data_IF_314917227273
#
_entry.id   IF_314917227273
#
_cell.length_a   1.000
_cell.length_b   1.000
_cell.length_c   1.000
_cell.angle_alpha   90.00
_cell.angle_beta   90.00
_cell.angle_gamma   90.00
#
_symmetry.space_group_name_H-M   'P 1'
#
loop_
_entity.id
_entity.type
_entity.pdbx_description
1 polymer ?
#
# COMPACT_ATOMS: atom_id res chain seq x y z
N UNK A 1 -34.23 23.68 -51.84
CA UNK A 1 -33.23 24.17 -50.83
C UNK A 1 -32.00 23.32 -50.82
N UNK A 2 -31.38 22.78 -50.99
CA UNK A 2 -30.04 21.58 -51.21
C UNK A 2 -29.78 21.97 -49.28
N UNK A 3 -29.96 21.12 -48.41
CA UNK A 3 -29.20 20.93 -47.40
C UNK A 3 -27.65 20.67 -47.50
N UNK A 4 -26.97 21.80 -47.59
CA UNK A 4 -25.62 21.32 -47.30
C UNK A 4 -25.15 20.53 -46.12
N UNK A 5 -24.63 18.90 -47.53
CA UNK A 5 -24.52 17.79 -46.48
C UNK A 5 -22.92 18.01 -45.62
N UNK A 6 -22.41 18.70 -45.62
CA UNK A 6 -20.91 18.78 -44.80
C UNK A 6 -21.37 18.89 -43.46
N UNK A 7 -21.56 18.35 -42.32
CA UNK A 7 -21.91 17.93 -41.04
C UNK A 7 -20.25 17.94 -40.37
N UNK A 8 -19.49 18.71 -39.31
CA UNK A 8 -18.29 18.37 -39.07
C UNK A 8 -18.74 17.35 -37.74
N UNK A 9 -17.72 16.58 -37.53
CA UNK A 9 -17.34 15.41 -36.40
C UNK A 9 -18.11 16.16 -35.25
N UNK A 10 -18.74 15.32 -34.29
CA UNK A 10 -19.37 15.75 -32.88
C UNK A 10 -17.62 15.87 -32.65
N UNK A 11 -17.44 17.00 -31.38
CA UNK A 11 -16.17 16.83 -30.33
C UNK A 11 -17.02 17.14 -28.70
N UNK A 12 -16.13 15.68 -28.65
CA UNK A 12 -16.09 15.55 -27.13
C UNK A 12 -15.64 16.51 -25.89
N UNK A 13 -16.28 16.62 -24.85
CA UNK A 13 -15.67 17.49 -24.02
C UNK A 13 -14.68 16.99 -23.09
N UNK A 14 -13.54 17.44 -22.94
CA UNK A 14 -12.25 16.96 -22.26
C UNK A 14 -12.68 17.27 -20.45
N UNK A 15 -13.51 17.88 -20.92
CA UNK A 15 -14.21 18.15 -18.80
C UNK A 15 -15.08 17.66 -18.44
N UNK A 16 -15.53 17.03 -19.37
CA UNK A 16 -17.72 15.93 -19.02
C UNK A 16 -16.88 14.57 -20.57
N UNK A 17 -16.19 13.84 -19.97
CA UNK A 17 -15.89 12.68 -20.57
C UNK A 17 -16.81 11.64 -20.75
N UNK A 18 -17.18 10.41 -20.94
CA UNK A 18 -18.26 9.92 -21.09
C UNK A 18 -18.60 9.47 -19.80
N UNK A 19 -17.17 9.10 -18.78
CA UNK A 19 -16.74 8.50 -17.47
C UNK A 19 -17.43 9.61 -16.50
N UNK A 20 -16.97 11.06 -16.92
CA UNK A 20 -17.48 11.93 -16.26
C UNK A 20 -19.28 11.76 -16.29
N UNK A 21 -19.72 12.17 -17.77
CA UNK A 21 -20.78 12.05 -17.73
C UNK A 21 -21.84 11.06 -17.41
N UNK A 22 -21.86 9.81 -17.51
CA UNK A 22 -21.95 8.44 -16.99
C UNK A 22 -22.10 8.99 -14.97
N UNK A 23 -20.91 9.23 -14.65
CA UNK A 23 -21.52 9.75 -12.96
C UNK A 23 -22.01 10.50 -12.82
N UNK A 24 -22.23 11.97 -13.51
CA UNK A 24 -22.95 12.91 -13.32
C UNK A 24 -24.76 12.07 -13.40
N UNK A 25 -25.02 11.09 -14.12
CA UNK A 25 -26.14 10.75 -14.80
C UNK A 25 -26.47 9.89 -13.32
N UNK A 26 -25.69 8.90 -13.08
CA UNK A 26 -25.80 8.06 -11.69
C UNK A 26 -26.31 8.44 -10.43
N UNK A 27 -25.02 9.67 -10.67
CA UNK A 27 -25.51 10.61 -9.01
C UNK A 27 -26.76 11.49 -8.99
N UNK A 28 -27.26 12.13 -10.54
CA UNK A 28 -28.40 12.42 -10.47
C UNK A 28 -29.92 11.75 -10.12
N UNK A 29 -29.52 10.53 -10.97
CA UNK A 29 -31.10 9.45 -10.74
C UNK A 29 -30.06 8.69 -9.05
N UNK A 30 -29.31 8.73 -8.81
CA UNK A 30 -29.89 8.03 -7.48
C UNK A 30 -29.48 8.61 -5.91
N UNK A 31 -29.20 9.85 -5.77
CA UNK A 31 -28.57 10.81 -4.74
C UNK A 31 -27.72 10.38 -3.89
N UNK A 32 -26.80 9.39 -4.52
CA UNK A 32 -25.73 8.71 -3.79
C UNK A 32 -24.25 8.84 -4.23
N UNK A 33 -23.31 9.21 -3.68
CA UNK A 33 -21.59 9.13 -3.83
C UNK A 33 -21.67 7.39 -4.42
N UNK A 34 -20.56 7.46 -5.25
CA UNK A 34 -20.41 6.17 -5.66
C UNK A 34 -19.07 5.57 -4.84
N UNK A 35 -19.18 4.11 -4.17
CA UNK A 35 -18.56 3.25 -3.68
C UNK A 35 -17.74 2.36 -4.48
N UNK A 36 -16.06 2.33 -4.70
CA UNK A 36 -15.59 1.39 -5.30
C UNK A 36 -14.50 0.79 -3.89
N UNK A 37 -13.50 0.15 -5.15
CA UNK A 37 -12.16 -0.47 -4.72
C UNK A 37 -11.00 0.35 -5.18
N UNK A 38 -10.24 -0.44 -4.96
CA UNK A 38 -8.91 0.12 -6.00
C UNK A 38 -8.35 1.41 -5.02
N UNK A 39 -7.10 2.07 -5.73
CA UNK A 39 -6.50 3.49 -5.34
C UNK A 39 -6.77 4.67 -6.41
N UNK A 40 -6.49 5.72 -6.70
CA UNK A 40 -6.39 6.62 -7.72
C UNK A 40 -6.06 6.30 -9.08
N UNK A 41 -7.09 6.31 -9.97
CA UNK A 41 -7.43 5.43 -11.45
C UNK A 41 -6.72 6.98 -12.47
N UNK A 42 -6.43 8.19 -11.79
CA UNK A 42 -5.53 9.60 -12.55
C UNK A 42 -5.01 9.15 -12.94
N UNK A 43 -3.96 9.85 -14.05
CA UNK A 43 -2.96 9.62 -14.03
C UNK A 43 -1.90 10.89 -13.22
N UNK A 44 -0.90 10.10 -12.48
CA UNK A 44 0.12 11.38 -11.79
C UNK A 44 0.94 10.66 -11.69
N UNK A 45 2.19 12.21 -11.50
CA UNK A 45 3.45 12.09 -11.74
C UNK A 45 4.17 10.88 -10.58
N UNK A 46 4.78 10.06 -11.21
CA UNK A 46 5.08 8.33 -10.34
C UNK A 46 6.33 8.03 -10.72
N UNK A 47 6.78 7.11 -9.72
CA UNK A 47 8.18 6.09 -10.38
C UNK A 47 8.32 6.35 -11.54
N UNK A 48 7.64 5.91 -12.54
CA UNK A 48 8.13 5.84 -13.91
C UNK A 48 8.83 6.99 -14.17
N UNK A 49 8.26 8.20 -13.82
CA UNK A 49 8.79 9.37 -14.26
C UNK A 49 10.60 9.57 -13.98
N UNK A 50 10.82 8.33 -12.96
CA UNK A 50 12.44 8.62 -12.72
C UNK A 50 13.33 7.31 -13.42
N UNK A 51 14.82 7.88 -13.37
CA UNK A 51 15.57 7.03 -14.45
C UNK A 51 16.86 6.77 -13.05
N UNK A 52 17.31 5.57 -13.35
CA UNK A 52 18.46 5.09 -12.51
C UNK A 52 19.91 5.77 -13.71
N UNK A 53 21.09 6.36 -13.14
CA UNK A 53 21.81 6.69 -13.35
C UNK A 53 23.09 5.56 -13.23
N UNK A 54 22.75 4.52 -13.99
CA UNK A 54 23.46 3.22 -14.33
C UNK A 54 25.07 3.73 -14.18
N UNK A 55 25.90 2.91 -13.85
CA UNK A 55 27.82 2.91 -13.40
C UNK A 55 27.84 2.95 -15.27
N UNK A 56 29.29 3.56 -15.36
CA UNK A 56 29.61 3.43 -16.83
C UNK A 56 31.55 3.68 -16.03
N UNK A 57 32.11 5.36 -16.69
CA UNK A 57 33.73 5.20 -16.55
C UNK A 57 33.47 5.76 -14.79
N UNK A 58 32.66 6.15 -14.57
CA UNK A 58 32.53 7.54 -13.23
C UNK A 58 32.52 6.43 -12.14
N UNK A 59 32.30 5.18 -12.26
CA UNK A 59 31.63 4.30 -11.30
C UNK A 59 31.74 2.72 -11.74
N UNK A 60 32.29 2.10 -11.02
CA UNK A 60 32.17 0.66 -11.43
C UNK A 60 30.64 -0.38 -10.80
N UNK A 61 30.16 -1.00 -12.33
CA UNK A 61 29.00 -1.39 -11.76
C UNK A 61 29.48 -3.00 -11.39
N UNK A 62 28.83 -3.49 -10.46
CA UNK A 62 28.88 -5.09 -9.95
C UNK A 62 28.35 -6.32 -10.68
N UNK A 63 28.77 -7.32 -10.91
CA UNK A 63 29.21 -8.63 -11.72
C UNK A 63 27.98 -9.31 -11.00
N UNK A 64 26.55 -9.46 -11.93
CA UNK A 64 25.67 -9.64 -11.10
C UNK A 64 26.05 -11.46 -10.56
N UNK A 65 26.71 -12.15 -11.05
CA UNK A 65 26.42 -13.63 -11.72
C UNK A 65 28.06 -13.86 -10.08
N UNK A 66 28.80 -12.65 -9.62
CA UNK A 66 30.22 -12.95 -8.88
C UNK A 66 29.93 -12.50 -7.98
N UNK A 67 29.14 -11.43 -7.78
CA UNK A 67 28.87 -10.65 -6.95
C UNK A 67 27.62 -10.09 -6.02
N UNK A 68 27.85 -10.56 -4.56
CA UNK A 68 26.64 -10.62 -3.65
C UNK A 68 25.95 -9.39 -3.81
N UNK A 69 24.41 -8.99 -3.86
CA UNK A 69 23.85 -7.74 -3.71
C UNK A 69 22.92 -8.14 -2.38
N UNK A 70 22.83 -7.75 -1.33
CA UNK A 70 22.32 -8.02 0.34
C UNK A 70 21.22 -7.17 0.18
N UNK A 71 19.55 -7.93 0.29
CA UNK A 71 18.71 -7.11 0.12
C UNK A 71 17.65 -7.72 1.78
N UNK A 72 18.18 -7.67 2.60
CA UNK A 72 17.37 -7.71 3.76
C UNK A 72 17.13 -6.72 4.47
N UNK A 73 16.34 -6.57 5.14
CA UNK A 73 15.88 -5.65 6.30
C UNK A 73 15.70 -5.44 7.82
N UNK A 74 16.27 -4.86 8.55
CA UNK A 74 15.44 -4.98 10.05
C UNK A 74 15.10 -3.83 10.55
N UNK A 75 13.31 -3.94 10.78
CA UNK A 75 12.47 -3.02 11.18
C UNK A 75 12.11 -3.19 12.94
N UNK A 76 12.20 -1.75 13.15
CA UNK A 76 11.73 -1.30 14.45
C UNK A 76 12.54 -1.86 15.70
N UNK A 77 14.03 -1.00 15.34
CA UNK A 77 14.88 -1.25 15.97
C UNK A 77 14.61 -0.78 17.40
N UNK A 78 14.20 0.58 17.32
CA UNK A 78 14.12 1.49 18.36
C UNK A 78 13.69 1.25 19.70
N UNK A 79 12.45 0.86 20.18
CA UNK A 79 12.48 0.47 21.66
C UNK A 79 11.87 -1.42 21.60
N UNK A 80 11.46 -2.13 20.64
CA UNK A 80 11.05 -3.56 21.09
C UNK A 80 12.76 -4.34 20.93
N UNK A 81 11.98 -5.28 22.08
CA UNK A 81 13.22 -6.34 22.19
C UNK A 81 13.31 -6.97 20.93
N UNK A 82 12.44 -7.48 20.42
CA UNK A 82 12.52 -8.61 19.21
C UNK A 82 11.98 -7.45 17.53
N UNK A 83 13.07 -6.65 17.07
CA UNK A 83 12.68 -6.04 15.75
C UNK A 83 12.79 -7.52 14.71
N UNK A 84 12.27 -6.99 13.91
CA UNK A 84 11.28 -7.18 12.71
C UNK A 84 12.57 -7.69 11.68
N UNK A 85 12.94 -9.12 11.19
CA UNK A 85 13.99 -9.38 10.44
C UNK A 85 13.90 -10.03 9.12
N UNK A 86 14.09 -9.40 7.82
CA UNK A 86 13.49 -9.69 6.64
C UNK A 86 14.28 -10.16 6.07
N UNK A 87 14.29 -10.98 4.57
CA UNK A 87 14.82 -11.30 3.85
C UNK A 87 14.91 -10.43 2.84
N UNK A 88 13.55 -9.72 2.81
CA UNK A 88 13.49 -8.91 1.08
C UNK A 88 12.86 -7.31 2.07
N UNK A 89 13.43 -6.21 1.25
CA UNK A 89 12.70 -4.99 1.61
C UNK A 89 11.57 -4.66 0.84
N UNK A 90 9.89 -6.12 1.29
CA UNK A 90 9.04 -6.08 0.18
C UNK A 90 7.72 -6.30 1.17
N UNK A 91 7.19 -5.66 1.85
CA UNK A 91 6.30 -6.12 2.78
C UNK A 91 4.76 -5.93 2.03
N UNK A 92 3.87 -7.19 2.68
CA UNK A 92 2.54 -7.50 2.32
C UNK A 92 1.64 -6.06 3.13
N UNK A 93 0.85 -5.40 2.76
CA UNK A 93 0.10 -4.42 3.18
C UNK A 93 -1.05 -4.80 4.08
N UNK A 94 -1.73 -3.97 4.94
CA UNK A 94 -2.76 -4.39 5.33
C UNK A 94 -3.99 -4.71 4.78
N UNK A 95 -4.52 -5.77 4.66
CA UNK A 95 -5.59 -6.16 3.50
C UNK A 95 -6.91 -7.13 4.77
N UNK A 96 -8.05 -6.41 5.28
CA UNK A 96 -8.62 -7.22 5.83
C UNK A 96 -9.35 -8.36 5.86
N UNK A 97 -9.43 -9.34 6.72
CA UNK A 97 -10.22 -10.39 6.53
C UNK A 97 -12.07 -10.55 6.79
N UNK A 98 -12.78 -10.30 5.57
CA UNK A 98 -14.08 -9.36 5.53
C UNK A 98 -13.98 -8.76 3.95
N UNK A 99 -12.73 -8.00 3.85
CA UNK A 99 -12.64 -6.92 2.72
C UNK A 99 -12.00 -8.41 1.60
N UNK A 100 -10.94 -9.18 2.21
CA UNK A 100 -10.73 -10.57 1.69
C UNK A 100 -11.06 -11.88 1.84
N UNK A 101 -11.44 -12.63 1.17
CA UNK A 101 -11.40 -14.53 1.70
C UNK A 101 -10.50 -14.76 2.29
N UNK A 102 -10.96 -16.13 3.16
CA UNK A 102 -9.92 -16.84 4.10
C UNK A 102 -8.64 -17.05 3.47
N UNK A 103 -9.38 -17.42 1.90
CA UNK A 103 -8.09 -18.59 0.99
C UNK A 103 -7.43 -17.14 0.34
N UNK A 104 -7.52 -15.95 0.06
CA UNK A 104 -6.65 -14.58 0.00
C UNK A 104 -5.88 -14.33 1.18
N UNK A 105 -6.44 -14.46 2.31
CA UNK A 105 -5.83 -14.27 3.57
C UNK A 105 -4.17 -14.96 3.47
N UNK A 106 -5.20 -16.81 3.50
CA UNK A 106 -3.98 -17.95 3.56
C UNK A 106 -2.87 -18.08 2.48
N UNK A 107 -3.53 -17.34 1.45
CA UNK A 107 -2.33 -17.30 0.16
C UNK A 107 -1.71 -15.96 0.60
N UNK A 108 -1.86 -15.29 1.07
CA UNK A 108 -0.22 -14.05 1.34
C UNK A 108 0.03 -14.26 2.12
N UNK A 109 -0.23 -15.15 3.50
CA UNK A 109 0.31 -15.88 4.56
C UNK A 109 1.74 -16.72 3.60
N UNK A 110 1.00 -17.99 3.25
CA UNK A 110 2.08 -19.01 2.41
C UNK A 110 3.21 -18.12 1.51
N UNK A 111 2.61 -16.93 0.93
CA UNK A 111 3.29 -16.60 -0.40
C UNK A 111 4.69 -15.61 0.20
N UNK A 112 4.42 -14.79 1.35
CA UNK A 112 4.89 -14.12 2.47
C UNK A 112 6.23 -14.83 3.15
N UNK A 113 5.86 -16.09 3.71
CA UNK A 113 6.63 -17.19 4.29
C UNK A 113 7.62 -17.62 3.42
N UNK A 114 7.10 -17.70 2.24
CA UNK A 114 8.25 -18.78 1.22
C UNK A 114 9.29 -17.31 0.71
N UNK A 115 9.00 -16.14 0.84
CA UNK A 115 9.92 -15.19 0.20
C UNK A 115 10.66 -14.29 1.47
N UNK A 116 10.34 -14.95 2.91
CA UNK A 116 11.14 -14.22 4.04
C UNK A 116 10.38 -13.13 4.43
N UNK A 117 9.31 -12.43 3.80
CA UNK A 117 8.63 -11.10 4.63
C UNK A 117 7.55 -11.35 5.61
N UNK A 118 7.06 -10.12 5.65
CA UNK A 118 5.47 -9.88 6.52
C UNK A 118 4.48 -10.22 5.34
N UNK A 119 3.40 -10.27 6.48
CA UNK A 119 1.65 -9.57 6.28
C UNK A 119 1.45 -9.04 7.48
N UNK A 120 0.41 -8.45 6.77
CA UNK A 120 -0.45 -7.61 7.89
C UNK A 120 -2.03 -7.66 7.77
N UNK A 121 -2.79 -7.96 8.99
CA UNK A 121 -4.09 -8.43 8.91
C UNK A 121 -5.14 -7.47 8.84
N UNK A 122 -4.41 -6.47 8.56
CA UNK A 122 -6.13 -5.16 7.73
C UNK A 122 -7.01 -4.97 9.26
N UNK A 123 -7.78 -4.50 8.89
CA UNK A 123 -8.86 -3.90 9.39
C UNK A 123 -9.72 -5.42 10.32
N UNK A 124 -9.29 -6.50 9.89
CA UNK A 124 -10.79 -7.42 9.78
C UNK A 124 -10.17 -8.14 11.47
N UNK A 125 -8.72 -8.32 12.29
CA UNK A 125 -8.81 -8.83 13.10
C UNK A 125 -7.48 -10.17 12.88
N UNK A 126 -7.35 -11.13 13.40
CA UNK A 126 -6.02 -12.51 13.05
C UNK A 126 -7.25 -13.29 12.36
N UNK A 127 -6.92 -14.10 11.35
CA UNK A 127 -7.89 -15.30 11.32
C UNK A 127 -6.28 -16.26 11.47
N UNK A 128 -7.08 -17.74 11.38
CA UNK A 128 -6.12 -18.76 11.92
C UNK A 128 -5.64 -19.06 10.89
N UNK A 129 -5.95 -19.01 9.14
CA UNK A 129 -5.56 -19.52 8.30
C UNK A 129 -4.24 -18.17 7.92
N UNK A 130 -4.66 -17.12 8.38
CA UNK A 130 -3.36 -16.28 8.01
C UNK A 130 -2.34 -16.51 9.48
N UNK A 131 -2.43 -16.67 10.64
CA UNK A 131 -1.57 -16.71 11.03
C UNK A 131 -0.63 -18.44 11.34
N UNK A 132 -1.07 -19.22 11.07
CA UNK A 132 -1.12 -20.36 10.44
C UNK A 132 -0.04 -20.64 9.38
N UNK A 133 -0.11 -19.55 8.60
CA UNK A 133 0.45 -19.28 7.08
C UNK A 133 1.67 -18.81 6.99
N UNK A 134 1.36 -17.36 7.89
CA UNK A 134 2.55 -16.50 7.94
C UNK A 134 3.51 -16.77 9.16
N UNK A 135 4.53 -16.68 8.64
CA UNK A 135 6.04 -16.44 9.71
C UNK A 135 5.97 -14.83 10.47
N UNK A 136 5.90 -14.44 9.56
CA UNK A 136 5.81 -13.12 10.26
C UNK A 136 4.66 -12.25 10.12
N UNK A 137 3.64 -12.39 11.02
CA UNK A 137 2.23 -11.18 10.90
C UNK A 137 2.33 -9.87 11.95
N UNK A 138 2.09 -9.22 11.18
CA UNK A 138 1.78 -8.02 11.78
C UNK A 138 0.00 -7.49 12.22
N UNK A 139 0.27 -7.00 13.49
CA UNK A 139 -1.28 -7.05 13.41
C UNK A 139 -1.89 -5.49 13.44
N UNK A 140 -2.98 -5.38 12.83
CA UNK A 140 -3.68 -3.57 12.77
C UNK A 140 -4.23 -2.99 14.00
N UNK A 141 -3.82 -2.34 14.55
CA UNK A 141 -4.80 -1.81 15.51
C UNK A 141 -5.46 -0.43 14.81
N UNK A 142 -7.02 -0.34 15.08
CA UNK A 142 -7.54 0.18 14.45
C UNK A 142 -8.39 0.87 15.17
N UNK A 143 -8.99 2.68 14.52
CA UNK A 143 -9.22 3.37 15.58
C UNK A 143 -10.78 2.89 15.96
N UNK A 144 -11.78 1.86 15.20
CA UNK A 144 -13.23 1.08 16.20
C UNK A 144 -12.83 -0.01 16.66
N UNK A 145 -11.47 -0.61 16.77
CA UNK A 145 -11.53 -1.69 17.62
C UNK A 145 -11.83 -2.85 16.78
N UNK A 146 -12.07 -3.17 15.84
CA UNK A 146 -13.18 -4.20 15.45
C UNK A 146 -12.25 -5.18 15.64
N UNK A 147 -12.42 -7.12 15.86
CA UNK A 147 -11.56 -7.86 15.85
C UNK A 147 -10.38 -7.54 16.66
N UNK A 148 -10.40 -6.34 17.55
CA UNK A 148 -8.94 -6.31 18.60
C UNK A 148 -9.23 -7.21 19.76
N UNK A 149 -8.21 -8.00 20.20
CA UNK A 149 -8.04 -8.82 21.36
C UNK A 149 -6.58 -8.89 21.80
N UNK A 150 -6.43 -8.75 23.08
CA UNK A 150 -5.04 -8.94 23.86
C UNK A 150 -3.99 -9.84 23.49
N UNK A 151 -4.89 -11.22 22.99
CA UNK A 151 -4.06 -12.51 22.98
C UNK A 151 -3.76 -12.78 21.26
N UNK A 152 -4.28 -11.60 20.58
CA UNK A 152 -3.54 -11.65 18.85
C UNK A 152 -2.30 -10.62 19.04
N UNK A 153 -2.90 -9.40 19.66
CA UNK A 153 -1.74 -8.55 19.60
C UNK A 153 -0.19 -9.34 20.38
N UNK A 154 -0.67 -10.28 21.30
CA UNK A 154 0.79 -11.13 22.01
C UNK A 154 1.36 -11.67 20.64
N UNK A 155 0.45 -12.73 19.80
CA UNK A 155 0.91 -13.42 18.73
C UNK A 155 1.29 -13.04 17.95
N UNK A 156 1.17 -11.70 17.82
CA UNK A 156 1.61 -10.67 16.48
C UNK A 156 3.29 -11.10 16.59
N UNK A 157 3.76 -10.23 15.71
CA UNK A 157 5.32 -10.06 15.25
C UNK A 157 5.97 -8.36 15.37
N UNK A 158 4.55 -7.80 15.31
CA UNK A 158 4.52 -6.44 15.30
C UNK A 158 3.21 -5.76 15.48
N UNK A 159 2.67 -4.75 15.87
CA UNK A 159 1.26 -4.12 16.05
C UNK A 159 1.74 -2.66 14.66
N UNK A 160 0.49 -2.53 14.08
CA UNK A 160 0.29 -1.29 12.78
C UNK A 160 -0.83 -0.75 13.68
N UNK A 161 -0.31 0.49 14.56
CA UNK A 161 -1.41 1.91 14.84
C UNK A 161 -1.99 2.63 13.27
N UNK A 162 -3.15 1.70 12.88
CA UNK A 162 -3.68 2.91 11.78
C UNK A 162 -3.94 4.34 11.70
N UNK A 163 -3.37 5.14 11.84
CA UNK A 163 -4.09 6.58 11.58
C UNK A 163 -4.72 7.25 10.53
N UNK A 164 -4.40 6.49 9.37
CA UNK A 164 -4.70 6.55 8.03
C UNK A 164 -4.36 5.78 7.23
N UNK A 165 -4.90 5.84 5.61
CA UNK A 165 -4.58 5.16 4.06
C UNK A 165 -4.62 5.74 3.15
N UNK A 166 -3.87 4.99 2.36
CA UNK A 166 -3.89 6.30 1.27
C UNK A 166 -4.89 5.89 0.06
N UNK A 167 -5.52 5.24 0.31
CA UNK A 167 -7.23 5.80 -0.46
C UNK A 167 -7.93 6.61 0.08
N UNK A 168 -7.86 6.73 1.23
CA UNK A 168 -8.90 7.58 2.21
C UNK A 168 -8.28 8.23 3.69
N UNK A 169 -7.62 9.18 3.26
CA UNK A 169 -6.56 10.15 4.25
C UNK A 169 -7.95 10.75 5.15
N UNK A 170 -8.08 10.45 6.14
CA UNK A 170 -9.13 11.22 7.48
C UNK A 170 -10.36 10.65 6.87
N UNK A 171 -10.44 9.42 6.52
CA UNK A 171 -11.44 7.99 6.53
C UNK A 171 -11.86 7.37 7.05
N UNK A 172 -12.72 6.77 7.80
CA UNK A 172 -12.62 5.85 8.34
C UNK A 172 -12.33 4.04 7.81
N UNK A 173 -12.30 3.36 7.72
CA UNK A 173 -12.50 2.09 7.53
C UNK A 173 -14.12 1.88 6.64
N UNK A 174 -14.32 0.99 5.82
CA UNK A 174 -15.78 0.48 5.32
C UNK A 174 -15.69 -1.07 4.97
N UNK A 175 -16.79 -1.66 5.17
CA UNK A 175 -17.34 -2.88 4.55
C UNK A 175 -18.87 -3.08 4.40
N UNK A 176 -18.91 -3.09 3.62
CA UNK A 176 -20.72 -3.44 3.50
C UNK A 176 -21.75 -4.50 3.88
N UNK A 177 -22.46 -4.56 3.87
CA UNK A 177 -23.52 -5.53 5.35
C UNK A 177 -23.13 -6.28 3.90
N UNK A 178 -23.54 -6.76 2.77
CA UNK A 178 -23.21 -7.93 2.02
C UNK A 178 -21.89 -9.07 2.23
N UNK A 179 -20.74 -7.99 2.46
CA UNK A 179 -19.62 -9.23 2.92
C UNK A 179 -19.37 -9.31 4.49
N UNK A 180 -20.75 -9.00 5.47
CA UNK A 180 -20.57 -9.19 6.52
C UNK A 180 -21.45 -10.77 6.96
N UNK A 181 -20.83 -11.66 6.53
CA UNK A 181 -21.22 -12.74 6.38
C UNK A 181 -21.05 -13.31 8.51
N UNK A 182 -21.82 -14.31 8.67
CA UNK A 182 -22.08 -14.79 10.33
C UNK A 182 -20.72 -14.86 11.23
N UNK A 183 -19.37 -15.27 10.46
CA UNK A 183 -17.92 -15.58 10.87
C UNK A 183 -17.75 -13.92 10.78
N UNK A 184 -17.71 -13.17 9.71
CA UNK A 184 -17.21 -11.65 10.12
C UNK A 184 -18.12 -10.76 10.93
N UNK A 185 -19.09 -11.08 11.15
CA UNK A 185 -19.72 -10.61 12.07
C UNK A 185 -19.58 -10.63 13.72
N UNK A 186 -19.60 -12.22 13.72
CA UNK A 186 -18.90 -12.72 15.50
C UNK A 186 -17.26 -12.15 15.16
N UNK A 187 -16.33 -12.23 14.08
CA UNK A 187 -14.67 -11.51 15.00
C UNK A 187 -15.28 -10.05 15.21
N UNK A 188 -15.77 -9.49 14.17
CA UNK A 188 -15.98 -7.69 14.79
C UNK A 188 -17.33 -6.97 15.92
N UNK A 189 -17.44 -8.56 16.36
CA UNK A 189 -19.02 -7.47 17.41
C UNK A 189 -19.60 -6.80 16.53
N UNK A 190 -20.44 -7.33 15.24
CA UNK A 190 -21.29 -6.47 14.60
C UNK A 190 -22.39 -7.49 14.26
N UNK A 191 -23.72 -6.90 13.90
CA UNK A 191 -24.79 -7.65 13.01
C UNK A 191 -24.62 -8.04 11.85
N UNK A 192 -25.10 -9.60 11.63
CA UNK A 192 -25.13 -9.75 10.47
C UNK A 192 -25.64 -9.11 9.35
N UNK A 193 -24.67 -8.67 7.71
CA UNK A 193 -25.79 -7.82 7.06
C UNK A 193 -25.57 -6.51 7.40
N UNK A 194 -25.16 -5.84 8.20
CA UNK A 194 -25.12 -4.31 8.33
C UNK A 194 -24.19 -3.96 8.03
N UNK A 195 -23.96 -2.18 6.81
CA UNK A 195 -22.56 -1.90 6.75
C UNK A 195 -21.87 -1.61 8.05
N UNK A 196 -20.69 -1.53 8.06
CA UNK A 196 -19.67 -1.52 8.60
C UNK A 196 -18.59 0.10 8.30
N UNK A 197 -19.04 0.80 9.45
CA UNK A 197 -18.20 2.31 8.85
C UNK A 197 -17.40 2.88 10.20
N UNK A 198 -16.33 2.56 10.16
CA UNK A 198 -15.27 2.66 11.09
C UNK A 198 -15.10 4.34 11.50
N UNK A 199 -14.93 4.21 12.85
CA UNK A 199 -14.37 5.83 13.08
C UNK A 199 -13.01 6.50 12.55
N UNK A 200 -13.09 7.81 12.20
CA UNK A 200 -12.33 8.38 11.38
C UNK A 200 -11.09 8.59 12.17
N UNK A 201 -11.31 8.30 13.68
CA UNK A 201 -10.36 8.73 14.42
C UNK A 201 -10.44 7.93 15.26
N UNK A 202 -9.14 7.57 16.52
CA UNK A 202 -8.97 6.35 17.83
C UNK A 202 -9.99 7.73 18.51
N UNK A 203 -10.53 6.60 19.45
CA UNK A 203 -11.82 7.27 20.56
C UNK A 203 -11.09 7.89 21.94
N UNK A 204 -9.78 7.35 21.81
CA UNK A 204 -8.65 7.75 23.07
C UNK A 204 -7.56 8.35 23.03
N UNK A 205 -7.53 8.92 21.86
CA UNK A 205 -6.24 9.97 21.92
C UNK A 205 -6.26 11.47 20.66
N UNK A 206 -6.19 12.25 21.36
CA UNK A 206 -6.14 13.67 20.07
C UNK A 206 -5.14 14.05 19.85
N UNK A 207 -3.69 13.88 19.62
CA UNK A 207 -2.74 14.30 19.47
C UNK A 207 -1.34 13.24 20.06
N UNK A 208 -0.33 13.72 19.45
CA UNK A 208 0.87 12.60 19.25
C UNK A 208 1.19 12.64 21.19
N UNK A 209 0.75 13.39 22.15
CA UNK A 209 1.05 13.23 23.16
C UNK A 209 0.62 11.86 24.07
N UNK A 210 -1.27 12.02 23.51
CA UNK A 210 -1.74 10.96 23.65
C UNK A 210 -1.41 9.78 23.00
N UNK A 211 -1.33 9.54 21.84
CA UNK A 211 -0.64 8.33 21.20
C UNK A 211 0.48 7.62 21.96
N UNK A 212 1.24 9.13 22.08
CA UNK A 212 2.39 7.96 22.90
C UNK A 212 2.05 7.42 23.94
N UNK A 213 1.10 7.59 25.24
CA UNK A 213 0.16 6.98 25.79
C UNK A 213 -0.23 5.73 25.25
N UNK A 214 -0.56 5.21 24.44
CA UNK A 214 -1.53 4.24 23.90
C UNK A 214 -0.53 3.56 23.31
N UNK A 215 0.87 3.62 22.72
CA UNK A 215 2.37 3.13 22.46
C UNK A 215 2.31 2.82 23.73
N UNK A 216 2.86 3.02 24.27
CA UNK A 216 3.04 2.69 25.88
C UNK A 216 2.43 1.60 26.24
N UNK A 217 0.83 1.58 26.39
CA UNK A 217 0.15 0.64 26.99
C UNK A 217 0.27 -0.68 26.01
N UNK A 218 0.72 -0.06 24.39
CA UNK A 218 0.30 -1.86 23.49
C UNK A 218 1.85 -2.31 23.72
N UNK A 219 2.87 -1.60 23.96
CA UNK A 219 4.06 -2.03 24.35
C UNK A 219 4.14 -2.83 25.71
N UNK A 220 3.34 -2.57 26.84
CA UNK A 220 2.96 -3.09 28.20
C UNK A 220 2.42 -4.24 27.88
N UNK A 221 1.20 -4.10 27.01
CA UNK A 221 0.23 -5.49 26.86
C UNK A 221 1.29 -6.77 25.88
N UNK A 222 2.16 -6.27 25.55
CA UNK A 222 3.30 -7.08 24.60
C UNK A 222 4.43 -6.82 24.94
N UNK A 223 4.93 -7.08 26.53
CA UNK A 223 5.93 -7.24 27.19
C UNK A 223 7.11 -6.23 26.58
N UNK A 224 6.91 -5.51 25.52
CA UNK A 224 8.28 -4.45 25.31
C UNK A 224 8.75 -5.52 23.91
N UNK A 225 8.35 -6.26 23.78
CA UNK A 225 8.75 -7.60 22.72
C UNK A 225 8.53 -6.81 21.43
N UNK A 226 7.37 -6.65 21.09
CA UNK A 226 7.26 -6.07 19.44
C UNK A 226 7.01 -4.59 19.44
N UNK A 227 7.85 -4.34 17.50
CA UNK A 227 7.75 -3.14 17.47
C UNK A 227 6.24 -2.32 17.26
N UNK A 228 5.96 -1.47 16.94
CA UNK A 228 4.89 -0.22 16.84
C UNK A 228 4.95 0.56 16.00
N UNK A 229 4.55 0.34 14.62
CA UNK A 229 4.54 0.91 13.34
C UNK A 229 3.26 1.86 13.45
N UNK A 230 3.46 2.60 12.70
CA UNK A 230 2.42 4.10 12.52
C UNK A 230 2.04 3.87 10.81
N UNK A 231 0.36 3.44 10.63
CA UNK A 231 0.70 3.82 9.24
C UNK A 231 -0.42 5.12 8.93
N UNK A 232 0.42 6.13 8.09
CA UNK A 232 -0.42 7.55 7.58
C UNK A 232 -0.69 7.14 6.23
N UNK A 233 -1.76 8.04 6.23
CA UNK A 233 -1.87 8.58 4.47
C UNK A 233 -1.30 9.88 4.37
N UNK A 234 -0.54 9.80 3.02
CA UNK A 234 0.16 10.52 2.37
C UNK A 234 -0.62 11.81 2.17
N UNK A 235 -1.03 12.60 3.27
CA UNK A 235 -1.71 13.86 3.03
C UNK A 235 -0.77 14.87 3.66
N UNK A 236 0.23 15.41 4.78
CA UNK A 236 0.96 16.31 5.33
C UNK A 236 2.20 15.44 5.99
N UNK A 237 3.32 14.66 4.61
CA UNK A 237 4.15 13.39 4.69
C UNK A 237 5.14 14.17 5.86
N UNK A 238 5.76 15.20 6.03
CA UNK A 238 6.71 15.89 6.74
C UNK A 238 6.03 15.74 8.06
N UNK A 239 5.14 16.47 8.31
CA UNK A 239 4.39 16.57 10.13
C UNK A 239 3.77 15.53 10.33
N UNK A 240 3.46 14.56 9.69
CA UNK A 240 2.36 13.44 9.81
C UNK A 240 3.85 12.45 10.46
N UNK A 241 4.84 12.30 9.83
CA UNK A 241 5.92 12.06 9.96
C UNK A 241 6.56 12.01 11.29
N UNK A 242 7.25 13.43 11.48
CA UNK A 242 7.29 14.13 13.13
C UNK A 242 6.80 14.06 14.30
N UNK A 243 5.34 13.79 13.89
CA UNK A 243 4.21 13.35 15.01
C UNK A 243 4.75 12.43 15.42
N UNK A 244 4.63 11.45 14.21
CA UNK A 244 4.76 9.70 14.28
C UNK A 244 6.27 9.83 15.45
N UNK A 245 7.58 10.08 14.79
CA UNK A 245 8.21 9.96 15.83
C UNK A 245 8.36 9.92 16.76
N UNK A 246 7.80 11.20 17.79
CA UNK A 246 7.16 12.11 18.45
C UNK A 246 6.42 11.30 19.28
N UNK A 247 5.31 10.69 18.81
CA UNK A 247 4.49 9.43 19.28
C UNK A 247 5.34 7.94 19.85
N UNK A 248 6.36 7.77 19.48
CA UNK A 248 7.28 6.90 19.88
C UNK A 248 7.14 5.30 18.71
N UNK A 249 7.07 5.95 17.74
CA UNK A 249 7.18 4.36 16.30
C UNK A 249 8.26 4.63 16.40
N UNK A 250 8.31 2.91 15.99
CA UNK A 250 9.05 1.85 15.72
C UNK A 250 9.72 2.04 14.43
N UNK A 251 8.51 2.01 13.58
CA UNK A 251 8.42 2.29 12.21
C UNK A 251 7.30 3.03 12.02
N UNK A 252 7.62 3.78 10.46
CA UNK A 252 6.23 4.69 10.09
C UNK A 252 6.38 4.00 8.66
N UNK A 253 4.43 3.43 8.31
CA UNK A 253 4.19 3.43 7.23
C UNK A 253 3.83 4.39 6.61
N UNK A 254 3.86 5.22 5.53
CA UNK A 254 3.76 6.55 4.44
C UNK A 254 2.93 6.23 3.07
N UNK A 255 1.58 5.88 2.80
CA UNK A 255 1.06 5.25 2.04
C UNK A 255 0.14 6.31 1.09
N UNK A 256 0.90 6.41 0.03
CA UNK A 256 0.50 7.50 -1.01
C UNK A 256 -1.02 7.38 -2.00
N UNK A 257 -1.62 8.38 -2.58
CA UNK A 257 -3.00 8.17 -2.85
C UNK A 257 -3.18 6.94 -3.83
N UNK A 258 -2.36 6.49 -4.70
CA UNK A 258 -2.12 5.20 -5.18
C UNK A 258 -2.29 3.76 -4.21
N UNK A 259 -2.59 3.85 -2.96
CA UNK A 259 -2.66 2.89 -1.65
C UNK A 259 -4.11 2.25 -2.25
N UNK A 260 -4.59 1.44 -2.31
CA UNK A 260 -5.72 0.59 -2.86
C UNK A 260 -6.81 0.15 -1.47
N UNK A 261 -8.19 0.57 -1.79
CA UNK A 261 -9.22 0.18 -0.63
C UNK A 261 -9.85 -0.94 -1.15
N UNK A 262 -10.63 -1.80 -0.40
CA UNK A 262 -11.75 -2.37 -0.67
C UNK A 262 -13.03 -1.66 -0.81
N UNK A 263 -13.53 -0.84 -0.26
CA UNK A 263 -14.59 0.18 0.10
C UNK A 263 -13.92 1.50 0.38
N UNK A 264 -14.04 2.46 -0.28
CA UNK A 264 -14.49 4.01 0.29
C UNK A 264 -15.44 4.78 -1.12
N UNK A 265 -15.76 6.14 -0.68
CA UNK A 265 -16.22 6.97 -1.56
C UNK A 265 -15.53 7.45 -2.59
N UNK A 266 -15.75 7.10 -3.94
CA UNK A 266 -15.10 7.67 -4.62
C UNK A 266 -13.98 8.55 -4.62
N UNK A 267 -14.53 9.80 -4.35
CA UNK A 267 -14.85 11.35 -4.06
C UNK A 267 -13.16 11.01 -3.09
N UNK A 268 -13.14 10.18 -1.95
CA UNK A 268 -11.74 10.35 -1.75
C UNK A 268 -10.59 9.24 -2.10
N UNK A 269 -10.88 8.47 -3.02
CA UNK A 269 -10.28 8.07 -3.71
C UNK A 269 -9.08 8.92 -4.33
N UNK A 270 -10.22 9.87 -5.36
CA UNK A 270 -9.41 10.60 -6.66
C UNK A 270 -9.07 12.04 -6.05
N UNK A 271 -9.32 12.37 -4.76
CA UNK A 271 -9.29 13.76 -4.76
C UNK A 271 -8.91 13.83 -3.10
N UNK A 272 -8.28 13.18 -2.50
CA UNK A 272 -7.89 13.15 -0.75
C UNK A 272 -6.15 12.50 -0.79
N UNK A 273 -5.42 13.53 -0.71
CA UNK A 273 -4.17 12.45 -0.43
C UNK A 273 -3.37 13.24 -1.40
N UNK A 274 -1.64 13.07 -1.20
CA UNK A 274 -0.67 13.19 -2.35
C UNK A 274 -0.38 11.87 -2.97
N UNK A 275 0.27 11.70 -3.91
CA UNK A 275 0.94 10.80 -4.84
C UNK A 275 2.27 10.74 -4.14
N UNK A 276 2.31 8.88 -4.34
CA UNK A 276 3.15 8.43 -3.54
C UNK A 276 4.80 8.84 -3.83
N UNK A 277 5.15 9.18 -4.93
CA UNK A 277 6.14 10.21 -5.82
C UNK A 277 6.68 11.44 -4.80
N UNK A 278 5.54 11.94 -4.59
CA UNK A 278 5.99 13.27 -3.55
C UNK A 278 5.80 12.69 -2.27
N UNK A 279 5.50 12.03 -1.32
CA UNK A 279 5.63 11.69 -0.04
C UNK A 279 6.95 11.32 0.03
N UNK A 280 7.41 10.85 -0.36
CA UNK A 280 8.80 10.29 0.21
C UNK A 280 9.99 10.75 0.64
N UNK A 281 10.27 11.80 -0.16
CA UNK A 281 11.48 12.99 0.36
C UNK A 281 10.80 13.84 1.64
N UNK A 282 9.68 14.45 1.64
CA UNK A 282 9.37 15.09 2.99
C UNK A 282 9.29 13.86 4.02
N UNK A 283 8.82 13.08 4.19
CA UNK A 283 8.82 11.92 5.04
C UNK A 283 10.47 11.94 5.35
N UNK A 284 11.46 11.75 4.59
CA UNK A 284 12.55 11.09 4.69
C UNK A 284 13.40 12.46 5.28
N UNK A 285 13.29 13.84 4.84
CA UNK A 285 13.52 15.02 5.45
C UNK A 285 12.91 15.05 6.91
N UNK A 286 12.01 14.73 7.45
CA UNK A 286 11.20 15.06 8.75
C UNK A 286 12.07 14.09 9.32
N UNK A 287 12.41 12.60 8.99
CA UNK A 287 13.57 11.79 9.92
C UNK A 287 14.92 12.16 10.08
N UNK A 288 15.46 12.84 9.14
CA UNK A 288 17.05 13.31 9.05
C UNK A 288 16.97 14.92 9.89
N UNK A 289 15.93 15.59 10.07
CA UNK A 289 16.09 16.74 10.79
C UNK A 289 15.97 16.26 12.33
N UNK A 290 14.75 15.53 12.38
CA UNK A 290 15.09 14.50 13.81
C UNK A 290 16.03 13.64 14.15
N UNK A 291 16.97 13.94 13.67
CA UNK A 291 18.30 12.72 13.39
C UNK A 291 17.69 11.22 14.06
N UNK A 292 16.38 10.81 13.03
CA UNK A 292 15.79 9.65 13.43
C UNK A 292 16.20 9.01 11.90
N UNK A 293 16.50 9.56 10.72
CA UNK A 293 16.56 8.58 9.72
C UNK A 293 17.49 7.36 9.85
N UNK A 294 17.53 5.89 9.48
CA UNK A 294 17.56 4.58 9.57
C UNK A 294 17.31 4.27 11.10
N UNK A 295 16.82 5.02 11.88
CA UNK A 295 16.43 4.53 13.75
C UNK A 295 15.22 4.18 13.69
N UNK A 296 14.10 5.02 12.95
CA UNK A 296 12.94 4.79 12.80
C UNK A 296 12.75 4.49 11.33
N UNK A 297 12.30 3.38 11.20
CA UNK A 297 12.75 2.53 9.75
C UNK A 297 11.09 3.43 8.77
N UNK A 298 11.31 3.47 7.68
CA UNK A 298 10.27 4.27 7.04
C UNK A 298 9.82 3.18 5.74
N UNK A 299 8.81 2.70 5.51
CA UNK A 299 8.07 1.90 4.84
C UNK A 299 7.10 2.74 3.61
N UNK A 300 7.75 2.85 2.66
CA UNK A 300 6.34 3.59 1.48
C UNK A 300 5.54 2.34 1.08
N UNK A 301 4.15 2.88 0.85
CA UNK A 301 2.65 2.23 0.22
C UNK A 301 2.18 2.65 -1.16
N UNK A 302 1.41 2.58 -1.77
CA UNK A 302 0.80 3.35 -2.60
C UNK A 302 1.20 2.84 -4.05
N UNK A 303 0.71 2.16 -4.92
CA UNK A 303 1.01 2.32 -6.42
C UNK A 303 2.66 1.20 -6.88
N UNK A 304 3.05 0.41 -5.66
CA UNK A 304 4.41 -0.45 -6.06
C UNK A 304 4.18 -1.66 -6.80
N UNK A 305 4.93 -1.46 -8.29
CA UNK A 305 4.36 -2.79 -8.91
C UNK A 305 5.71 -3.49 -9.26
N UNK A 306 6.96 -3.17 -9.42
CA UNK A 306 7.95 -4.15 -9.86
C UNK A 306 9.17 -3.75 -9.21
N UNK A 307 10.31 -4.08 -8.94
CA UNK A 307 11.27 -4.22 -8.71
C UNK A 307 12.32 -2.83 -9.18
N UNK A 308 11.72 -2.22 -10.34
CA UNK A 308 12.64 -1.03 -10.63
C UNK A 308 11.62 0.17 -9.48
N UNK A 309 10.49 0.48 -9.22
CA UNK A 309 9.56 0.99 -8.03
C UNK A 309 10.21 0.93 -6.92
N UNK A 310 10.19 -0.53 -6.68
CA UNK A 310 11.13 -0.63 -4.99
C UNK A 310 12.38 0.05 -4.73
N UNK A 311 13.44 -0.14 -5.93
CA UNK A 311 14.62 0.07 -5.77
C UNK A 311 14.33 2.04 -5.87
N UNK A 312 13.79 2.47 -6.77
CA UNK A 312 13.40 3.86 -6.35
C UNK A 312 12.70 4.49 -5.33
N UNK A 313 11.91 4.02 -4.88
CA UNK A 313 11.69 4.00 -3.47
C UNK A 313 12.59 4.24 -2.57
N UNK A 314 13.89 2.64 -2.26
CA UNK A 314 14.61 2.87 -1.51
C UNK A 314 15.87 3.84 -1.74
N UNK A 315 15.79 4.26 -3.17
CA UNK A 315 16.96 5.01 -3.62
C UNK A 315 16.76 6.48 -2.78
N UNK A 316 15.54 6.52 -3.39
CA UNK A 316 14.90 7.78 -2.34
C UNK A 316 15.14 7.89 -0.18
N UNK A 317 14.77 7.00 0.04
CA UNK A 317 15.01 7.17 0.96
C UNK A 317 14.58 5.89 2.21
N UNK A 318 13.51 5.30 1.33
CA UNK A 318 12.66 4.10 2.29
C UNK A 318 13.25 3.32 2.67
N UNK A 319 13.48 2.67 3.65
CA UNK A 319 13.77 1.41 4.00
C UNK A 319 13.10 0.00 3.40
N UNK A 320 11.88 -0.25 3.33
CA UNK A 320 11.57 -0.93 2.71
C UNK A 320 9.80 -0.35 1.78
N UNK A 321 9.42 -1.09 0.86
CA UNK A 321 7.91 -1.18 0.50
C UNK A 321 6.95 -1.87 0.80
N UNK A 322 5.94 -1.49 0.74
CA UNK A 322 4.53 -2.53 1.04
C UNK A 322 3.40 -2.74 -0.38
N UNK A 323 3.13 -3.84 -0.51
CA UNK A 323 2.42 -3.60 -1.66
C UNK A 323 0.79 -4.54 -0.98
N UNK A 324 0.11 -3.78 -2.34
CA UNK A 324 -1.21 -4.62 -2.16
C UNK A 324 -1.96 -4.52 -3.21
N UNK A 325 -1.98 -3.84 -3.52
CA UNK A 325 -2.77 -4.31 -5.35
C UNK A 325 -2.05 -5.40 -5.94
N UNK A 326 -0.85 -5.34 -6.14
CA UNK A 326 0.22 -6.09 -6.59
C UNK A 326 0.05 -7.53 -6.25
N UNK A 327 -0.02 -7.59 -5.25
CA UNK A 327 -0.24 -8.70 -4.46
C UNK A 327 -1.49 -9.49 -4.65
N UNK A 328 -2.37 -8.63 -4.48
CA UNK A 328 -4.26 -9.67 -4.79
C UNK A 328 -3.64 -9.60 -6.65
N UNK A 329 -3.17 -9.26 -7.42
CA UNK A 329 -3.03 -9.32 -9.06
C UNK A 329 -2.02 -10.51 -9.18
N UNK A 330 -1.18 -11.03 -8.27
CA UNK A 330 -0.20 -11.42 -8.10
C UNK A 330 -1.02 -12.98 -7.40
N UNK A 331 -2.08 -13.21 -6.87
CA UNK A 331 -2.84 -14.33 -6.22
C UNK A 331 -3.89 -14.44 -7.65
N UNK A 332 -4.36 -13.86 -8.45
CA UNK A 332 -5.21 -13.53 -9.61
C UNK A 332 -6.12 -12.66 -9.61
N UNK A 333 -5.97 -11.83 -9.21
CA UNK A 333 -7.07 -10.32 -8.94
C UNK A 333 -7.40 -9.81 -10.45
N UNK A 334 -8.41 -9.35 -11.29
CA UNK A 334 -8.46 -9.06 -12.64
C UNK A 334 -8.20 -9.66 -13.25
N UNK A 335 -7.44 -11.26 -13.24
CA UNK A 335 -7.13 -12.07 -14.75
C UNK A 335 -8.12 -12.38 -15.50
N UNK A 336 -6.95 -11.97 -16.78
CA UNK A 336 -8.19 -12.06 -17.69
C UNK A 336 -8.53 -13.24 -18.51
N UNK A 337 -8.30 -14.69 -17.45
CA UNK A 337 -8.59 -16.02 -17.68
C UNK A 337 -10.04 -15.52 -17.34
N UNK A 338 -10.67 -14.98 -16.31
CA UNK A 338 -12.05 -14.56 -15.81
C UNK A 338 -12.75 -13.40 -16.57
N UNK A 339 -12.56 -13.50 -17.59
CA UNK A 339 -13.10 -12.17 -18.71
C UNK A 339 -14.43 -12.12 -19.26
N UNK A 340 -15.11 -13.59 -19.04
CA UNK A 340 -16.36 -14.03 -19.07
C UNK A 340 -17.00 -13.90 -18.19
N UNK A 341 -16.54 -13.86 -16.45
CA UNK A 341 -16.98 -13.84 -15.72
C UNK A 341 -17.53 -12.06 -14.87
N UNK A 342 -16.39 -11.24 -15.55
CA UNK A 342 -15.94 -10.05 -15.23
C UNK A 342 -17.05 -9.48 -16.26
N UNK A 343 -17.60 -9.68 -17.27
CA UNK A 343 -18.45 -9.50 -18.52
C UNK A 343 -19.76 -8.93 -17.72
N UNK A 344 -20.42 -10.56 -17.24
CA UNK A 344 -21.39 -10.77 -16.10
C UNK A 344 -21.68 -9.97 -15.52
N UNK A 345 -20.59 -9.10 -14.97
CA UNK A 345 -21.01 -8.38 -13.71
C UNK A 345 -20.97 -7.05 -14.55
N UNK A 346 -20.70 -6.59 -15.44
CA UNK A 346 -20.96 -5.46 -16.54
C UNK A 346 -19.90 -4.98 -16.54
N UNK A 347 -18.36 -5.42 -16.42
CA UNK A 347 -16.65 -4.90 -16.42
C UNK A 347 -16.24 -5.10 -17.72
N UNK A 348 -14.47 -5.59 -17.08
CA UNK A 348 -13.87 -6.45 -18.06
C UNK A 348 -13.02 -6.52 -16.93
N UNK A 349 -11.77 -7.92 -17.09
CA UNK A 349 -10.19 -8.37 -16.79
C UNK A 349 -9.77 -6.71 -16.78
N UNK A 350 -8.79 -6.31 -15.11
CA UNK A 350 -7.92 -5.42 -15.09
C UNK A 350 -8.82 -3.79 -14.64
N UNK A 351 -10.36 -4.18 -14.78
CA UNK A 351 -10.92 -2.78 -14.50
C UNK A 351 -12.01 -2.99 -13.64
N UNK A 352 -12.08 -4.28 -13.24
CA UNK A 352 -13.15 -4.33 -11.76
C UNK A 352 -12.53 -3.92 -10.48
N UNK A 353 -13.12 -2.89 -9.81
CA UNK A 353 -13.21 -2.29 -8.63
C UNK A 353 -14.46 -2.35 -7.88
N UNK A 354 -15.49 -3.19 -8.05
CA UNK A 354 -16.84 -3.27 -6.84
C UNK A 354 -16.17 -4.64 -6.07
N UNK A 355 -15.34 -4.68 -5.97
CA UNK A 355 -14.81 -5.52 -4.17
C UNK A 355 -15.67 -4.87 -3.63
N UNK A 356 -16.03 -3.83 -3.15
CA UNK A 356 -17.71 -3.93 -2.06
C UNK A 356 -18.76 -4.50 -2.14
N UNK A 357 -18.99 -5.24 -3.50
CA UNK A 357 -20.38 -5.92 -3.46
C UNK A 357 -20.32 -7.08 -3.59
N UNK A 358 -18.47 -7.49 -3.29
CA UNK A 358 -18.04 -9.14 -2.78
C UNK A 358 -18.30 -10.23 -3.82
N UNK A 359 -18.57 -9.82 -5.32
CA UNK A 359 -18.62 -10.11 -6.57
C UNK A 359 -17.79 -11.20 -7.18
N UNK A 360 -16.10 -10.67 -6.72
CA UNK A 360 -15.29 -10.95 -7.24
C UNK A 360 -15.54 -12.37 -7.98
N UNK A 361 -15.20 -12.30 -9.16
CA UNK A 361 -15.11 -14.26 -9.86
C UNK A 361 -13.64 -14.89 -9.69
N UNK A 362 -12.53 -14.00 -8.83
CA UNK A 362 -11.27 -14.66 -8.42
C UNK A 362 -11.48 -15.40 -6.99
N UNK A 363 -12.13 -14.93 -6.23
CA UNK A 363 -12.48 -15.65 -5.22
C UNK A 363 -11.36 -15.13 -4.28
N UNK A 364 -11.29 -13.63 -4.64
CA UNK A 364 -10.16 -12.43 -3.30
C UNK A 364 -11.05 -11.81 -2.53
N UNK A 365 -11.89 -11.46 -3.24
CA UNK A 365 -12.39 -10.12 -2.60
C UNK A 365 -13.76 -10.53 -2.07
N UNK A 366 -14.17 -11.58 -1.46
CA UNK A 366 -15.30 -11.96 -1.23
C UNK A 366 -15.44 -12.58 -0.15
N UNK A 367 -16.79 -12.78 0.30
CA UNK A 367 -17.23 -13.70 1.74
C UNK A 367 -18.49 -14.71 1.15
N UNK A 368 -18.71 -15.02 0.27
CA UNK A 368 -19.18 -15.90 -0.82
C UNK A 368 -18.39 -17.01 -0.80
N UNK A 369 -18.96 -18.65 0.42
CA UNK A 369 -18.38 -19.71 -0.53
C UNK A 369 -18.23 -20.31 -1.67
N UNK A 370 -19.26 -20.07 -2.35
CA UNK A 370 -18.47 -20.68 -3.60
C UNK A 370 -17.63 -20.18 -4.72
N UNK A 371 -17.84 -18.49 -4.51
CA UNK A 371 -16.93 -18.00 -5.04
C UNK A 371 -15.70 -17.95 -4.50
N UNK A 372 -15.09 -17.78 -2.99
CA UNK A 372 -14.18 -18.23 -1.97
C UNK A 372 -13.28 -19.61 -2.32
N UNK A 373 -14.26 -20.32 -3.14
CA UNK A 373 -13.50 -21.71 -2.97
C UNK A 373 -12.81 -21.83 -5.21
N UNK A 374 -12.70 -21.06 -5.21
CA UNK A 374 -12.33 -20.20 -6.66
C UNK A 374 -11.15 -20.65 -7.07
N UNK A 375 -10.55 -19.62 -5.56
CA UNK A 375 -9.14 -19.56 -5.20
C UNK A 375 -8.47 -20.88 -4.39
N UNK A 376 -7.37 -21.33 -5.16
CA UNK A 376 -6.65 -22.02 -4.49
C UNK A 376 -5.22 -21.47 -3.61
N UNK A 377 -5.61 -21.76 -2.48
CA UNK A 377 -4.43 -20.66 -1.74
C UNK A 377 -2.76 -21.09 -1.79
N UNK A 378 -2.93 -22.25 -2.42
CA UNK A 378 -1.05 -22.90 -2.20
C UNK A 378 -0.89 -22.34 -3.61
N UNK A 379 -1.55 -22.50 -4.37
CA UNK A 379 -0.98 -22.07 -5.79
C UNK A 379 -0.76 -20.66 -6.06
N UNK A 380 -2.19 -19.87 -5.50
CA UNK A 380 -2.10 -18.39 -5.25
C UNK A 380 -0.76 -18.02 -3.87
N UNK A 381 -0.73 -18.48 -2.84
CA UNK A 381 0.87 -18.72 -2.25
C UNK A 381 1.92 -18.54 -3.25
N UNK A 382 2.07 -19.20 -3.74
CA UNK A 382 3.55 -19.43 -5.03
C UNK A 382 3.35 -18.49 -5.73
N UNK A 383 1.80 -18.42 -6.88
CA UNK A 383 2.04 -17.88 -7.58
C UNK A 383 3.06 -15.90 -6.72
N UNK A 384 2.26 -15.54 -5.98
CA UNK A 384 2.95 -14.49 -4.86
C UNK A 384 4.41 -14.50 -5.13
N UNK A 385 4.77 -15.91 -4.01
CA UNK A 385 6.27 -16.21 -3.89
C UNK A 385 7.22 -15.83 -5.12
N UNK A 386 6.68 -16.50 -6.22
CA UNK A 386 7.76 -15.94 -7.68
C UNK A 386 7.59 -14.45 -7.85
N UNK A 387 6.48 -13.67 -7.72
CA UNK A 387 6.50 -12.61 -8.07
C UNK A 387 7.07 -11.32 -7.11
N UNK A 388 7.11 -11.93 -5.80
CA UNK A 388 7.87 -11.05 -4.96
C UNK A 388 9.69 -11.39 -5.12
N UNK A 389 10.00 -12.45 -5.21
CA UNK A 389 10.87 -12.97 -6.06
C UNK A 389 11.53 -12.27 -6.73
N UNK A 390 10.85 -11.79 -8.12
CA UNK A 390 11.09 -11.43 -9.87
C UNK A 390 11.44 -9.88 -9.09
N UNK A 391 10.38 -9.17 -8.17
CA UNK A 391 10.68 -7.57 -7.28
C UNK A 391 12.27 -7.29 -6.84
N UNK A 392 12.37 -8.59 -5.94
CA UNK A 392 13.83 -8.50 -5.54
C UNK A 392 15.12 -8.43 -6.17
N UNK A 393 14.89 -9.78 -7.45
CA UNK A 393 15.84 -9.58 -8.24
C UNK A 393 16.14 -8.73 -9.36
N UNK A 394 15.18 -7.94 -9.35
CA UNK A 394 15.00 -6.68 -10.46
C UNK A 394 16.00 -5.58 -9.65
N UNK A 395 14.90 -5.60 -7.98
CA UNK A 395 16.10 -4.51 -7.25
C UNK A 395 17.59 -4.92 -7.10
N UNK A 396 17.79 -5.79 -7.02
CA UNK A 396 19.25 -6.24 -7.02
C UNK A 396 20.08 -6.03 -8.30
N UNK A 397 19.30 -6.44 -9.40
CA UNK A 397 19.69 -6.04 -10.73
C UNK A 397 19.84 -4.38 -11.18
N UNK A 398 19.20 -3.53 -10.48
CA UNK A 398 19.65 -1.92 -10.36
C UNK A 398 20.61 -1.74 -9.38
N UNK A 399 20.57 -2.38 -8.06
CA UNK A 399 21.30 -1.85 -7.38
C UNK A 399 23.20 -1.98 -7.85
N UNK A 400 22.91 -3.09 -8.62
CA UNK A 400 24.32 -3.64 -9.14
C UNK A 400 24.95 -2.77 -9.97
N UNK A 401 23.81 -2.66 -11.11
CA UNK A 401 24.21 -1.58 -12.24
C UNK A 401 24.21 -0.18 -11.86
N UNK A 402 24.16 0.32 -10.75
CA UNK A 402 24.24 1.65 -10.32
C UNK A 402 25.57 0.99 -9.03
N UNK A 403 26.23 0.22 -8.86
CA UNK A 403 27.46 0.02 -8.37
C UNK A 403 27.65 -0.27 -6.71
N UNK A 404 26.22 -0.29 -6.52
CA UNK A 404 25.59 -1.11 -5.17
C UNK A 404 25.56 -2.64 -4.83
N UNK A 405 26.63 -3.05 -3.47
CA UNK A 405 26.51 -4.07 -3.01
C UNK A 405 25.59 -4.64 -2.34
N UNK A 406 24.54 -3.63 -1.91
CA UNK A 406 23.03 -3.95 -0.85
C UNK A 406 21.98 -2.68 -1.51
N UNK A 407 21.03 -3.27 -1.54
CA UNK A 407 19.48 -2.14 -2.04
C UNK A 407 19.32 -1.12 -1.60
N UNK A 408 19.36 -0.65 0.03
CA UNK A 408 20.34 0.11 1.04
C UNK A 408 21.20 1.23 0.46
N UNK A 409 21.33 0.91 0.00
CA UNK A 409 23.32 1.57 -0.73
C UNK A 409 22.65 2.92 -1.77
N UNK A 410 21.47 2.13 -2.24
CA UNK A 410 21.16 3.11 -3.40
C UNK A 410 20.49 4.43 -2.80
N UNK A 411 20.57 5.34 -3.16
CA UNK A 411 20.84 7.00 -2.69
C UNK A 411 20.23 7.80 -3.90
N UNK A 412 19.72 9.31 -3.68
CA UNK A 412 18.86 9.97 -4.96
C UNK A 412 19.89 10.11 -5.39
N UNK A 413 21.56 9.99 -5.25
CA UNK A 413 22.30 10.43 -6.71
C UNK A 413 22.24 9.54 -7.70
N UNK A 414 21.85 8.35 -6.97
CA UNK A 414 21.38 7.33 -8.36
C UNK A 414 20.09 7.71 -9.58
N UNK A 415 19.38 8.94 -9.19
CA UNK A 415 18.27 9.23 -10.09
C UNK A 415 18.38 10.52 -10.48
N UNK A 416 17.51 10.53 -11.72
CA UNK A 416 17.14 11.61 -12.57
C UNK A 416 15.77 11.37 -13.26
N UNK A 417 14.94 12.21 -12.78
CA UNK A 417 13.50 12.76 -12.97
C UNK A 417 13.74 13.29 -14.84
N UNK A 418 12.29 12.46 -15.38
CA UNK A 418 12.36 13.14 -16.99
C UNK A 418 11.07 14.28 -16.77
N UNK A 419 10.78 14.36 -15.91
CA UNK A 419 9.70 15.73 -15.94
C UNK A 419 9.91 16.48 -14.56
N UNK A 420 9.72 17.96 -14.90
CA UNK A 420 9.79 19.13 -14.14
C UNK A 420 8.96 18.49 -12.67
N UNK A 421 7.71 17.96 -12.97
CA UNK A 421 6.82 17.96 -11.66
C UNK A 421 7.19 16.42 -10.65
N UNK A 422 8.03 15.50 -11.42
CA UNK A 422 8.90 14.54 -10.78
C UNK A 422 10.73 15.13 -10.22
N UNK A 423 10.81 15.52 -10.46
CA UNK A 423 12.38 16.81 -10.30
C UNK A 423 11.90 17.07 -9.01
N UNK A 424 10.70 17.74 -8.87
CA UNK A 424 10.30 18.54 -7.49
C UNK A 424 9.82 18.11 -6.54
N UNK A 425 8.94 17.13 -6.93
CA UNK A 425 8.21 15.59 -6.38
C UNK A 425 9.11 14.87 -5.26
N UNK A 426 10.59 15.14 -6.16
CA UNK A 426 10.98 13.72 -5.64
C UNK A 426 12.97 14.11 -5.22
N UNK A 427 12.51 15.64 -5.34
CA UNK A 427 13.45 16.78 -5.00
C UNK A 427 14.97 16.12 -5.68
N UNK A 428 14.97 15.43 -6.97
CA UNK A 428 16.07 14.55 -7.50
C UNK A 428 16.29 15.80 -8.84
N UNK A 429 17.25 15.81 -9.94
CA UNK A 429 17.66 16.60 -10.99
C UNK A 429 16.71 16.26 -12.02
N UNK A 430 16.52 17.21 -12.79
CA UNK A 430 15.88 17.05 -13.91
C UNK A 430 16.62 16.48 -14.90
N UNK A 431 16.67 15.39 -15.76
CA UNK A 431 17.96 14.59 -16.55
C UNK A 431 18.78 15.25 -17.61
N UNK A 432 19.91 15.59 -17.02
CA UNK A 432 20.51 16.04 -18.46
C UNK A 432 21.04 17.76 -17.68
N UNK A 433 20.26 17.66 -16.37
CA UNK A 433 20.91 18.60 -15.85
C UNK A 433 21.30 18.56 -14.23
N UNK A 434 21.33 19.86 -13.42
CA UNK A 434 21.46 19.73 -11.98
C UNK A 434 20.26 20.17 -11.38
N UNK A 435 19.80 20.66 -12.19
CA UNK A 435 18.54 21.42 -11.65
C UNK A 435 17.26 21.22 -10.78
N UNK A 436 16.93 21.21 -9.40
CA UNK A 436 15.73 20.89 -8.98
C UNK A 436 14.84 21.80 -9.01
N UNK A 437 13.47 22.14 -9.28
CA UNK A 437 12.77 22.93 -9.05
C UNK A 437 12.32 23.35 -7.32
N UNK A 438 12.67 24.88 -7.14
CA UNK A 438 12.43 25.16 -5.88
C UNK A 438 13.30 25.12 -5.13
N UNK A 439 13.95 24.32 -5.33
CA UNK A 439 15.58 24.32 -4.56
C UNK A 439 16.58 25.35 -5.31
N UNK A 440 17.42 25.79 -4.57
CA UNK A 440 17.91 27.51 -5.00
C UNK A 440 19.61 26.84 -4.82
N UNK A 441 20.49 26.91 -5.77
CA UNK A 441 21.32 26.88 -6.05
C UNK A 441 22.69 27.46 -5.15
N UNK A 442 22.66 27.11 -3.89
CA UNK A 442 23.52 28.19 -2.92
C UNK A 442 24.90 27.82 -3.26
#
# INVERSE_FOLDING_TARGET
MTKFTAQTHPRKSATFDDYTLSEIRRAAATGIYDIRGGGAKRPLPGLDDLLFLGASMSRYPLEGYRENCGTDVVLGTRFAKNPLRLKIPITIAGMSFGSLSAQAKEALGRGATIAGTSTTTGDGGMTPEERGQSETLIYQYLPSRYGMNPDDLRKADAIEVVVGQGAKPGGGGMLLGLKISERVAEMRNLPQGIDQRSACRHPDWTGPDDLEIKISELREITDWEKPIFIKIGGARPYYDTALSVKAGADVIVMDGMQGGTAATQEVFIEHVGQPTLACIRPAVKALQELGMHRKVQLIVSGGIRNGADVAKALALGADAVSIGTAALVALGDNDPELEEEYRKLGTTAGAYDDWHEGQDPAGISTQDPELSKRLDPVLAGRRLANYLKVMTLEAQTIARACGKSHVHNLEPEDLVALTVEAAAMAQVPLSGTDWIPGKDHD
#
